data_IF_058376869152
#
_entry.id   IF_058376869152
#
_cell.length_a   1.000
_cell.length_b   1.000
_cell.length_c   1.000
_cell.angle_alpha   90.00
_cell.angle_beta   90.00
_cell.angle_gamma   90.00
#
_symmetry.space_group_name_H-M   'P 1'
#
loop_
_entity.id
_entity.type
_entity.pdbx_description
1 polymer ?
#
# COMPACT_ATOMS: atom_id res chain seq x y z
N UNK A 1 -5.87 12.28 -11.81
CA UNK A 1 -6.14 13.19 -12.82
C UNK A 1 -5.63 13.71 -13.57
N UNK A 2 -5.74 13.31 -15.13
CA UNK A 2 -4.74 13.44 -16.01
C UNK A 2 -5.14 14.88 -16.54
N UNK A 3 -4.23 15.55 -16.65
CA UNK A 3 -3.69 16.81 -16.69
C UNK A 3 -3.97 17.00 -18.19
N UNK A 4 -3.83 16.33 -19.44
CA UNK A 4 -4.54 16.13 -20.73
C UNK A 4 -5.97 16.83 -20.58
N UNK A 5 -6.37 15.75 -19.90
CA UNK A 5 -7.92 15.62 -20.02
C UNK A 5 -8.71 16.88 -19.61
N UNK A 6 -8.15 17.52 -18.71
CA UNK A 6 -8.62 19.23 -17.79
C UNK A 6 -8.54 19.53 -18.99
N UNK A 7 -6.67 19.97 -19.35
CA UNK A 7 -6.48 21.02 -20.87
C UNK A 7 -7.35 20.93 -22.21
N UNK A 8 -7.91 19.75 -22.56
CA UNK A 8 -8.43 19.50 -23.72
C UNK A 8 -10.16 20.09 -23.42
N UNK A 9 -10.36 20.01 -22.13
CA UNK A 9 -11.99 19.77 -21.95
C UNK A 9 -11.91 21.05 -21.58
N UNK A 10 -11.49 21.89 -20.92
CA UNK A 10 -12.05 22.86 -20.35
C UNK A 10 -10.47 24.11 -20.45
N UNK A 11 -9.70 24.03 -21.37
CA UNK A 11 -8.51 24.67 -21.97
C UNK A 11 -7.61 25.39 -20.20
N UNK A 12 -7.50 24.82 -19.05
CA UNK A 12 -7.22 25.22 -18.27
C UNK A 12 -6.33 23.82 -18.09
N UNK A 13 -4.75 24.41 -17.51
CA UNK A 13 -3.97 23.70 -17.02
C UNK A 13 -4.12 23.83 -15.49
N UNK A 14 -3.82 22.82 -14.83
CA UNK A 14 -3.84 22.58 -13.50
C UNK A 14 -2.23 21.98 -13.06
N UNK A 15 -1.07 22.48 -11.67
CA UNK A 15 -0.61 22.23 -11.60
C UNK A 15 -0.08 20.67 -10.66
N UNK A 16 -1.02 19.56 -11.35
CA UNK A 16 -1.24 17.77 -10.87
C UNK A 16 0.05 17.55 -11.54
N UNK A 17 0.50 16.81 -10.15
CA UNK A 17 1.65 15.92 -10.59
C UNK A 17 0.78 14.08 -10.23
N UNK A 18 0.72 13.66 -11.29
CA UNK A 18 0.95 11.80 -11.14
C UNK A 18 1.59 11.16 -9.99
N UNK A 19 1.19 10.36 -9.18
CA UNK A 19 1.97 9.73 -8.70
C UNK A 19 1.15 8.34 -8.27
N UNK A 20 2.15 7.23 -8.73
CA UNK A 20 1.95 5.81 -8.53
C UNK A 20 2.14 5.29 -7.21
N UNK A 21 1.23 4.96 -6.29
CA UNK A 21 1.41 4.25 -4.97
C UNK A 21 0.94 2.61 -5.47
N UNK A 22 1.92 1.79 -5.01
CA UNK A 22 1.73 0.43 -5.13
C UNK A 22 0.68 -0.20 -3.57
N UNK A 23 -0.45 -0.61 -3.92
CA UNK A 23 -1.16 -1.64 -2.72
C UNK A 23 -0.92 -2.48 -2.65
N UNK A 24 -0.39 -3.42 -1.55
CA UNK A 24 -0.08 -4.69 -1.64
C UNK A 24 -0.91 -5.65 -0.46
N UNK A 25 -1.04 -6.66 -0.51
CA UNK A 25 -1.54 -7.58 0.37
C UNK A 25 -1.14 -8.48 1.26
N UNK A 26 -0.80 -8.95 2.31
CA UNK A 26 0.11 -9.38 3.57
C UNK A 26 -0.80 -10.29 3.88
N UNK A 27 -0.46 -11.95 3.60
CA UNK A 27 -1.38 -12.87 4.29
C UNK A 27 -1.01 -12.86 5.81
N UNK A 28 -1.81 -13.13 6.85
CA UNK A 28 -2.13 -12.99 8.31
C UNK A 28 -1.65 -14.37 8.37
N UNK A 29 -0.68 -14.76 9.68
CA UNK A 29 -0.44 -15.90 9.58
C UNK A 29 -1.15 -16.68 10.26
N UNK A 30 -1.84 -18.17 10.20
CA UNK A 30 -2.98 -19.23 10.59
C UNK A 30 -3.18 -18.98 11.82
N UNK A 31 -4.48 -18.88 12.18
CA UNK A 31 -5.01 -19.11 13.44
C UNK A 31 -4.96 -17.54 14.68
N UNK A 32 -4.30 -16.36 13.72
CA UNK A 32 -4.47 -15.01 14.01
C UNK A 32 -5.21 -14.42 13.24
N UNK A 33 -5.98 -14.25 12.00
CA UNK A 33 -6.69 -13.78 11.41
C UNK A 33 -7.79 -13.13 12.13
N UNK A 34 -8.72 -13.38 13.24
CA UNK A 34 -9.18 -12.82 13.85
C UNK A 34 -8.69 -11.59 14.17
N UNK A 35 -7.43 -11.54 15.22
CA UNK A 35 -6.65 -10.20 15.60
C UNK A 35 -6.48 -9.22 15.19
N UNK A 36 -6.85 -9.46 13.52
CA UNK A 36 -6.73 -8.28 12.67
C UNK A 36 -7.90 -7.73 12.02
N UNK A 37 -8.97 -7.73 12.47
CA UNK A 37 -10.47 -7.37 12.17
C UNK A 37 -10.75 -6.26 12.97
N UNK A 38 -11.90 -5.62 12.47
CA UNK A 38 -12.18 -4.35 12.81
C UNK A 38 -12.99 -4.61 14.00
N UNK A 39 -13.91 -6.30 14.24
CA UNK A 39 -14.68 -6.52 14.86
C UNK A 39 -13.94 -6.83 16.35
N UNK A 40 -12.41 -7.14 16.41
CA UNK A 40 -11.83 -6.98 17.19
C UNK A 40 -10.95 -5.95 17.61
N UNK A 41 -11.19 -4.87 16.89
CA UNK A 41 -10.71 -3.25 17.46
C UNK A 41 -9.40 -3.45 16.56
N UNK A 42 -8.44 -3.92 15.29
CA UNK A 42 -7.61 -3.92 15.16
C UNK A 42 -7.49 -2.26 14.47
N UNK A 43 -6.87 -1.52 14.27
CA UNK A 43 -6.97 -0.06 13.90
C UNK A 43 -6.76 0.28 12.38
N UNK A 44 -7.10 1.20 11.96
CA UNK A 44 -6.07 1.87 10.91
C UNK A 44 -4.85 2.36 11.40
N UNK A 45 -3.48 1.93 10.92
CA UNK A 45 -2.58 2.82 11.30
C UNK A 45 -1.49 3.17 10.13
N UNK A 46 -0.45 4.02 10.59
CA UNK A 46 0.39 4.55 9.89
C UNK A 46 1.83 4.94 9.98
N UNK A 47 2.99 4.78 9.77
CA UNK A 47 4.07 5.33 9.74
C UNK A 47 4.62 6.31 8.88
N UNK A 48 5.03 7.59 9.66
CA UNK A 48 5.98 8.57 8.96
C UNK A 48 7.67 8.32 8.63
N UNK A 49 8.04 7.05 9.27
CA UNK A 49 9.36 7.18 8.93
C UNK A 49 10.49 7.06 8.06
N UNK A 50 11.80 6.37 7.59
CA UNK A 50 12.09 5.90 6.70
C UNK A 50 11.26 4.99 5.61
N UNK A 51 9.96 4.88 5.80
CA UNK A 51 9.20 4.28 5.08
C UNK A 51 7.70 5.17 5.11
N UNK A 52 7.31 5.43 4.34
CA UNK A 52 5.72 5.92 4.31
C UNK A 52 5.09 5.03 4.16
N UNK A 53 4.44 4.45 5.53
CA UNK A 53 3.27 3.31 4.88
C UNK A 53 1.99 3.78 5.62
N UNK A 54 0.91 3.05 4.81
CA UNK A 54 -0.44 3.20 6.17
C UNK A 54 -1.00 1.67 5.94
N UNK A 55 -1.79 1.30 6.56
CA UNK A 55 -2.35 -0.18 6.47
C UNK A 55 -4.13 -0.33 7.54
N UNK A 56 -4.74 -0.92 7.21
CA UNK A 56 -6.05 -0.90 6.94
C UNK A 56 -6.28 -2.50 8.16
N UNK A 57 -7.25 -2.66 8.66
CA UNK A 57 -7.71 -3.95 9.39
C UNK A 57 -7.91 -5.21 7.71
N UNK A 58 -7.90 -6.41 8.34
CA UNK A 58 -8.36 -7.33 7.57
C UNK A 58 -9.93 -6.93 6.87
N UNK A 59 -10.57 -6.44 5.70
CA UNK A 59 -11.60 -6.30 5.70
C UNK A 59 -11.83 -6.78 4.06
N UNK A 60 -11.19 -6.63 3.39
CA UNK A 60 -11.63 -6.35 1.84
C UNK A 60 -11.13 -7.61 1.54
N UNK A 61 -10.32 -8.82 1.87
CA UNK A 61 -10.02 -10.28 1.66
C UNK A 61 -9.60 -10.88 3.18
N UNK A 62 -10.34 -11.61 3.34
CA UNK A 62 -10.48 -12.52 4.69
C UNK A 62 -8.72 -13.59 4.67
N UNK A 63 -8.22 -13.21 5.59
CA UNK A 63 -7.30 -13.52 6.08
C UNK A 63 -6.18 -12.34 5.32
N UNK A 64 -6.08 -11.60 4.55
CA UNK A 64 -4.97 -10.68 4.20
C UNK A 64 -5.35 -8.97 4.94
N UNK A 65 -4.03 -8.44 4.95
CA UNK A 65 -3.86 -7.11 5.52
C UNK A 65 -3.48 -6.35 4.38
N UNK A 66 -3.92 -5.30 4.03
CA UNK A 66 -3.94 -4.54 3.08
C UNK A 66 -2.34 -3.24 3.85
N UNK A 67 -1.50 -3.46 3.36
CA UNK A 67 -0.13 -2.14 3.46
C UNK A 67 0.35 -1.69 1.95
N UNK A 68 -0.04 -0.89 1.66
CA UNK A 68 0.80 0.16 0.29
C UNK A 68 1.97 0.60 0.97
N UNK A 69 2.76 1.04 -0.29
CA UNK A 69 3.68 1.78 0.16
C UNK A 69 3.52 3.54 -0.16
N UNK A 70 2.72 3.84 0.97
CA UNK A 70 2.69 5.71 0.57
C UNK A 70 3.55 6.88 0.25
N UNK A 71 4.47 6.07 -0.17
CA UNK A 71 6.08 6.82 -0.86
C UNK A 71 5.97 6.65 -2.27
N UNK A 72 4.99 6.77 -3.06
CA UNK A 72 4.98 7.01 -4.51
C UNK A 72 5.84 7.81 -5.82
N UNK A 73 6.29 7.28 -6.54
CA UNK A 73 7.14 7.88 -7.02
C UNK A 73 6.79 8.68 -8.17
N UNK A 74 6.59 9.56 -8.74
CA UNK A 74 6.10 11.10 -9.79
C UNK A 74 6.19 9.89 -11.25
N UNK A 75 4.65 9.82 -12.01
CA UNK A 75 4.62 8.46 -13.11
C UNK A 75 4.17 9.54 -14.03
N UNK A 76 4.12 8.81 -15.02
CA UNK A 76 3.11 8.86 -16.14
C UNK A 76 1.57 8.02 -16.54
N UNK A 77 0.58 8.84 -16.17
CA UNK A 77 -0.85 8.08 -15.75
C UNK A 77 -0.41 6.73 -16.50
N UNK A 78 0.05 6.83 -17.92
CA UNK A 78 -0.72 6.52 -18.72
C UNK A 78 0.82 4.81 -19.34
N UNK A 79 1.27 4.96 -18.60
CA UNK A 79 2.79 3.99 -18.16
C UNK A 79 2.94 3.54 -16.79
N UNK A 80 2.02 3.15 -15.94
CA UNK A 80 2.10 2.78 -14.80
C UNK A 80 2.75 1.29 -14.93
N UNK A 81 3.43 1.42 -13.68
CA UNK A 81 4.76 0.28 -13.41
C UNK A 81 3.75 -0.94 -12.77
N UNK A 82 2.42 -0.39 -11.60
CA UNK A 82 1.88 -1.43 -10.56
C UNK A 82 2.32 -2.19 -9.78
N UNK A 83 3.96 -1.61 -9.16
CA UNK A 83 4.33 -2.07 -8.42
C UNK A 83 5.69 -1.24 -7.74
N UNK A 84 5.80 -1.26 -6.86
CA UNK A 84 6.81 -0.18 -6.19
C UNK A 84 8.56 -0.55 -6.61
N UNK A 85 9.81 -0.06 -6.32
CA UNK A 85 10.85 -0.36 -6.59
C UNK A 85 10.88 -1.75 -5.65
N UNK A 86 12.05 -2.54 -5.97
CA UNK A 86 12.50 -3.54 -5.55
C UNK A 86 13.09 -3.06 -4.08
N UNK A 87 13.92 -2.20 -3.76
CA UNK A 87 14.55 -1.46 -2.53
C UNK A 87 13.37 -1.15 -1.60
N UNK A 88 12.32 -0.51 -2.28
CA UNK A 88 11.17 0.17 -0.94
C UNK A 88 10.36 -1.75 -0.89
N UNK A 89 10.22 -2.34 -1.64
CA UNK A 89 9.56 -3.67 -1.21
C UNK A 89 10.06 -4.51 -0.04
N UNK A 90 11.27 -4.49 -0.21
CA UNK A 90 12.14 -5.08 0.61
C UNK A 90 12.21 -4.15 2.30
N UNK A 91 12.24 -3.03 1.98
CA UNK A 91 12.44 -2.36 3.14
C UNK A 91 10.91 -2.69 3.55
N UNK A 92 10.05 -2.48 3.18
CA UNK A 92 8.04 -3.01 3.55
C UNK A 92 8.39 -4.34 4.49
N UNK A 93 9.05 -5.27 3.68
CA UNK A 93 9.22 -6.54 4.29
C UNK A 93 9.74 -6.62 5.78
N UNK A 94 10.61 -5.52 5.82
CA UNK A 94 11.64 -5.48 6.59
C UNK A 94 10.90 -5.22 7.94
N UNK A 95 10.11 -3.90 7.75
CA UNK A 95 9.16 -3.19 8.57
C UNK A 95 8.03 -4.19 9.23
N UNK A 96 7.78 -4.77 7.83
CA UNK A 96 5.83 -5.84 8.41
C UNK A 96 6.93 -7.14 9.46
N UNK A 97 7.97 -7.37 9.51
CA UNK A 97 8.76 -8.41 10.16
C UNK A 97 8.66 -8.17 11.55
N UNK A 98 9.31 -6.84 11.68
CA UNK A 98 9.98 -5.99 12.72
C UNK A 98 8.74 -5.17 13.96
N UNK A 99 7.61 -5.79 13.57
CA UNK A 99 6.13 -4.57 13.44
C UNK A 99 5.23 -5.49 14.08
N UNK A 100 4.75 -6.45 13.09
CA UNK A 100 3.80 -7.81 13.60
C UNK A 100 4.58 -9.13 14.07
N UNK A 101 5.82 -9.36 14.34
CA UNK A 101 6.64 -10.11 15.32
C UNK A 101 6.40 -11.39 14.37
N UNK A 102 6.32 -11.80 13.37
CA UNK A 102 5.88 -12.98 13.13
C UNK A 102 4.13 -13.52 12.54
N UNK A 103 3.57 -12.26 13.32
CA UNK A 103 1.75 -12.46 12.89
C UNK A 103 1.45 -11.79 11.62
N UNK A 104 1.91 -11.76 10.52
CA UNK A 104 1.90 -11.03 9.04
C UNK A 104 3.00 -11.77 8.13
N UNK A 105 3.15 -12.20 6.92
CA UNK A 105 4.12 -13.14 6.39
C UNK A 105 4.62 -12.32 5.73
N UNK A 106 5.64 -11.76 5.95
CA UNK A 106 7.06 -11.19 5.53
C UNK A 106 7.61 -11.21 4.22
N UNK A 107 7.67 -12.45 3.80
CA UNK A 107 7.93 -13.06 2.79
C UNK A 107 7.82 -12.66 1.65
N UNK A 108 7.13 -12.51 1.65
CA UNK A 108 6.13 -11.35 0.19
C UNK A 108 4.88 -10.89 -0.05
N UNK A 109 4.53 -10.03 -0.47
CA UNK A 109 2.78 -10.10 -0.59
C UNK A 109 2.21 -10.87 -2.19
N UNK A 110 1.30 -11.33 -1.65
CA UNK A 110 0.20 -12.03 -2.28
C UNK A 110 -0.26 -11.14 -3.47
N UNK A 111 0.29 -12.00 -4.77
CA UNK A 111 0.43 -12.06 -5.59
C UNK A 111 -1.03 -12.13 -6.15
N UNK A 112 -1.72 -11.51 -7.31
CA UNK A 112 -3.12 -12.00 -8.00
C UNK A 112 -2.69 -12.62 -9.01
#
# INVERSE_FOLDING_TARGET
MDEKLIKTVRGITLPVQPVEIAAYYWKISKGHEDKFTIENGFPIFGSHGDLHIYGTPSLEFPGLIKIPIDDGGACEPEERTWAAPPDMLDSLRECIRERFGGLVDSNGPVNR
#
